data_IF_829987277768
#
_entry.id   IF_829987277768
#
_cell.length_a   1.000
_cell.length_b   1.000
_cell.length_c   1.000
_cell.angle_alpha   90.00
_cell.angle_beta   90.00
_cell.angle_gamma   90.00
#
_symmetry.space_group_name_H-M   'P 1'
#
loop_
_entity.id
_entity.type
_entity.pdbx_description
1 polymer ?
#
# COMPACT_ATOMS: atom_id res chain seq x y z
N UNK A 1 -10.70 25.83 17.57
CA UNK A 1 -9.62 24.72 17.28
C UNK A 1 -9.75 24.47 15.90
N UNK A 2 -9.95 24.91 14.75
CA UNK A 2 -10.95 25.39 13.31
C UNK A 2 -9.85 24.59 12.35
N UNK A 3 -7.99 24.16 12.73
CA UNK A 3 -7.21 24.02 12.08
C UNK A 3 -7.23 22.13 11.42
N UNK A 4 -8.40 21.49 12.63
CA UNK A 4 -7.84 20.13 12.89
C UNK A 4 -9.13 19.63 12.57
N UNK A 5 -9.88 20.32 11.56
CA UNK A 5 -11.30 20.22 10.91
C UNK A 5 -11.63 19.64 9.25
N UNK A 6 -10.67 20.54 8.90
CA UNK A 6 -10.25 19.88 6.99
C UNK A 6 -9.18 18.83 6.91
N UNK A 7 -9.76 17.84 6.35
CA UNK A 7 -8.44 17.42 5.53
C UNK A 7 -8.27 17.73 4.37
N UNK A 8 -6.48 18.22 3.93
CA UNK A 8 -5.87 17.94 2.90
C UNK A 8 -6.31 16.99 2.06
N UNK A 9 -7.00 16.64 1.17
CA UNK A 9 -7.61 15.72 0.63
C UNK A 9 -6.75 15.03 -0.76
N UNK A 10 -6.03 16.31 -1.03
CA UNK A 10 -5.07 16.00 -2.45
C UNK A 10 -3.14 16.21 -1.70
N UNK A 11 -3.18 16.27 -0.23
CA UNK A 11 -1.60 15.46 0.19
C UNK A 11 -2.53 13.82 0.29
N UNK A 12 -3.31 13.74 0.97
CA UNK A 12 -3.69 12.58 1.01
C UNK A 12 -3.88 11.50 0.04
N UNK A 13 -4.40 12.45 -1.25
CA UNK A 13 -4.34 11.39 -2.54
C UNK A 13 -3.01 11.24 -3.02
N UNK A 14 -1.97 12.63 -2.74
CA UNK A 14 -0.71 11.77 -2.72
C UNK A 14 0.15 11.19 -1.92
N UNK A 15 0.07 10.30 -0.70
CA UNK A 15 -0.07 9.75 -0.08
C UNK A 15 -0.24 8.16 -0.59
N UNK A 16 -1.72 8.08 -0.61
CA UNK A 16 -2.13 7.44 -1.69
C UNK A 16 -1.27 6.53 -2.72
N UNK A 17 -0.99 7.52 -4.04
CA UNK A 17 -0.12 7.46 -4.92
C UNK A 17 0.92 6.95 -4.49
N UNK A 18 1.65 7.31 -3.47
CA UNK A 18 3.34 6.65 -3.21
C UNK A 18 3.26 5.59 -2.57
N UNK A 19 2.00 5.09 -2.14
CA UNK A 19 1.92 3.90 -1.16
C UNK A 19 1.17 2.59 -2.92
N UNK A 20 0.41 2.60 -3.33
CA UNK A 20 0.16 1.89 -3.92
C UNK A 20 1.57 1.69 -4.97
N UNK A 21 2.74 3.08 -5.88
CA UNK A 21 3.78 3.05 -6.18
C UNK A 21 4.70 1.51 -5.71
N UNK A 22 4.86 1.98 -4.12
CA UNK A 22 5.48 1.14 -3.07
C UNK A 22 4.95 -0.20 -3.35
N UNK A 23 3.54 -0.13 -3.27
CA UNK A 23 3.18 -1.88 -3.31
C UNK A 23 3.96 -2.38 -4.51
N UNK A 24 3.78 -1.57 -5.50
CA UNK A 24 4.14 -2.35 -7.11
C UNK A 24 5.48 -2.32 -6.77
N UNK A 25 6.67 -1.87 -6.10
CA UNK A 25 8.10 -2.12 -6.14
C UNK A 25 8.16 -3.55 -4.88
N UNK A 26 7.62 -3.56 -3.73
CA UNK A 26 7.69 -4.55 -3.33
C UNK A 26 7.22 -5.71 -3.98
N UNK A 27 6.02 -5.78 -4.55
CA UNK A 27 5.47 -7.14 -5.27
C UNK A 27 6.74 -7.42 -6.02
N UNK A 28 7.35 -6.45 -7.13
CA UNK A 28 8.57 -7.11 -7.73
C UNK A 28 10.17 -7.73 -7.01
N UNK A 29 10.02 -6.83 -5.77
CA UNK A 29 11.00 -7.90 -4.86
C UNK A 29 10.98 -8.89 -4.50
N UNK A 30 9.56 -9.31 -3.89
CA UNK A 30 8.87 -10.54 -3.23
C UNK A 30 8.99 -11.61 -4.41
N UNK A 31 8.62 -11.30 -5.68
CA UNK A 31 9.44 -12.07 -7.01
C UNK A 31 10.80 -12.36 -7.24
N UNK A 32 11.67 -11.16 -6.67
CA UNK A 32 12.97 -11.83 -6.87
C UNK A 32 13.39 -12.18 -5.88
N UNK A 33 13.29 -12.55 -5.14
CA UNK A 33 13.91 -13.05 -3.81
C UNK A 33 13.16 -14.54 -3.59
N UNK A 34 11.91 -14.88 -4.15
CA UNK A 34 11.40 -16.44 -4.57
C UNK A 34 11.86 -17.16 -5.34
N UNK A 35 12.85 -16.32 -6.99
CA UNK A 35 13.01 -17.15 -7.71
C UNK A 35 14.95 -17.19 -7.66
N UNK A 36 15.29 -17.62 -6.24
CA UNK A 36 16.72 -17.84 -6.30
C UNK A 36 17.23 -18.78 -6.63
N UNK A 37 18.09 -19.28 -7.32
CA UNK A 37 18.12 -20.65 -8.07
C UNK A 37 19.35 -21.44 -6.93
N UNK A 38 18.52 -21.82 -6.32
CA UNK A 38 19.20 -22.85 -5.49
C UNK A 38 19.84 -24.09 -6.08
N UNK A 39 19.32 -24.88 -6.89
CA UNK A 39 20.12 -25.50 -7.82
C UNK A 39 21.15 -25.67 -8.28
N UNK A 40 21.36 -24.27 -8.50
CA UNK A 40 22.73 -24.01 -9.44
C UNK A 40 23.44 -24.19 -8.14
N UNK A 41 23.48 -23.84 -6.55
CA UNK A 41 24.75 -23.94 -5.81
C UNK A 41 25.13 -25.38 -5.31
N UNK A 42 24.08 -26.02 -5.64
CA UNK A 42 24.32 -27.45 -5.67
C UNK A 42 25.99 -28.16 -5.01
N UNK A 43 26.82 -27.83 -6.17
CA UNK A 43 28.39 -28.40 -6.47
C UNK A 43 28.97 -27.95 -5.59
N UNK A 44 28.41 -26.28 -5.19
CA UNK A 44 29.13 -25.33 -4.25
C UNK A 44 29.83 -25.92 -3.03
N UNK A 45 28.63 -26.45 -2.42
CA UNK A 45 28.24 -26.35 -0.88
C UNK A 45 28.23 -27.97 -0.03
N UNK A 46 28.40 -28.94 -1.41
CA UNK A 46 28.92 -30.38 -1.40
C UNK A 46 27.58 -31.26 -0.66
N UNK A 47 27.26 -32.39 0.13
CA UNK A 47 26.40 -32.86 0.47
C UNK A 47 26.36 -32.21 1.94
N UNK A 48 27.00 -31.83 2.74
CA UNK A 48 26.61 -31.27 3.98
C UNK A 48 25.94 -29.73 3.76
N UNK A 49 26.53 -28.96 2.62
CA UNK A 49 25.55 -27.74 2.68
C UNK A 49 24.39 -27.38 1.41
N UNK A 50 23.92 -28.88 1.23
CA UNK A 50 23.01 -29.16 0.30
C UNK A 50 21.75 -28.94 1.30
N UNK A 51 21.62 -29.42 2.62
CA UNK A 51 21.02 -29.03 4.07
C UNK A 51 20.49 -27.76 4.28
N UNK A 52 21.54 -26.76 3.95
CA UNK A 52 21.49 -25.22 4.50
C UNK A 52 21.00 -24.99 3.30
N UNK A 53 21.45 -24.74 2.13
CA UNK A 53 20.55 -25.01 0.50
C UNK A 53 19.49 -25.24 0.72
N UNK A 54 18.76 -26.00 0.95
CA UNK A 54 17.22 -26.60 1.12
C UNK A 54 16.76 -25.77 1.98
N UNK A 55 17.18 -25.49 3.56
CA UNK A 55 16.82 -24.30 4.36
C UNK A 55 16.35 -23.04 4.19
N UNK A 56 17.51 -22.57 3.30
CA UNK A 56 17.44 -21.21 2.31
C UNK A 56 16.14 -20.68 1.54
N UNK A 57 15.80 -21.99 0.38
CA UNK A 57 15.51 -22.06 -0.66
C UNK A 57 13.89 -21.49 0.28
N UNK A 58 13.85 -22.88 1.26
CA UNK A 58 12.64 -22.49 1.64
C UNK A 58 11.86 -21.30 2.27
N UNK A 59 12.88 -20.17 2.92
CA UNK A 59 12.93 -19.53 3.68
C UNK A 59 13.08 -17.86 2.60
N UNK A 60 13.70 -18.54 1.46
CA UNK A 60 13.45 -17.38 0.65
C UNK A 60 12.22 -17.42 -0.16
N UNK A 61 11.95 -18.61 -0.36
CA UNK A 61 9.96 -18.63 -0.94
C UNK A 61 9.49 -17.88 0.17
N UNK A 62 10.06 -18.38 1.10
CA UNK A 62 8.15 -17.96 2.55
C UNK A 62 8.59 -16.35 2.38
N UNK A 63 9.53 -15.67 2.74
CA UNK A 63 10.12 -14.50 2.21
C UNK A 63 9.42 -13.77 0.96
N UNK A 64 9.81 -14.28 0.26
CA UNK A 64 8.82 -13.74 -1.20
C UNK A 64 7.02 -13.46 -1.04
N UNK A 65 6.59 -14.76 -0.66
CA UNK A 65 5.42 -14.51 -0.39
C UNK A 65 4.95 -13.43 1.20
N UNK A 66 5.32 -13.61 1.86
CA UNK A 66 5.22 -12.71 3.01
C UNK A 66 5.50 -10.88 2.54
N UNK A 67 6.52 -10.80 1.61
CA UNK A 67 6.62 -9.48 0.71
C UNK A 67 5.68 -9.07 -0.08
N UNK A 68 5.29 -10.71 -0.65
CA UNK A 68 4.17 -10.21 -1.48
C UNK A 68 2.54 -9.81 -1.13
N UNK A 69 2.23 -10.39 0.11
CA UNK A 69 1.36 -10.02 1.27
C UNK A 69 1.34 -8.64 1.79
N UNK A 70 3.02 -8.12 1.83
CA UNK A 70 3.15 -6.96 2.82
C UNK A 70 2.87 -5.60 1.30
N UNK A 71 3.08 -6.11 0.07
CA UNK A 71 2.44 -5.48 -0.94
C UNK A 71 1.68 -5.50 -1.76
N UNK A 72 0.66 -6.54 -1.41
CA UNK A 72 -1.13 -6.15 -1.47
C UNK A 72 -1.57 -5.31 -0.24
N UNK A 73 -1.41 -5.43 1.06
CA UNK A 73 -1.45 -4.35 1.89
C UNK A 73 -1.14 -2.80 1.79
N UNK A 74 -0.37 -2.63 1.40
CA UNK A 74 0.25 -1.59 1.13
C UNK A 74 -0.37 -0.89 0.03
N UNK A 75 -0.91 -1.80 -1.29
CA UNK A 75 -1.44 -0.90 -2.59
C UNK A 75 -3.00 -0.94 -1.64
N UNK A 76 -3.54 -1.87 -1.22
CA UNK A 76 -5.17 -1.44 -0.31
C UNK A 76 -4.83 -0.08 0.69
N UNK A 77 -4.14 0.04 1.45
CA UNK A 77 -4.09 1.53 2.00
C UNK A 77 -4.22 2.75 0.81
N UNK A 78 -3.26 2.56 0.02
CA UNK A 78 -3.46 3.45 -0.67
C UNK A 78 -5.14 3.75 -1.50
N UNK A 79 -5.59 3.13 -1.89
CA UNK A 79 -7.06 2.18 -2.04
C UNK A 79 -7.72 3.07 -1.13
N UNK A 80 -7.90 2.69 -0.29
CA UNK A 80 -8.48 3.11 1.36
C UNK A 80 -8.20 4.57 1.83
N UNK A 81 -6.72 5.10 1.31
CA UNK A 81 -6.42 6.67 1.29
C UNK A 81 -7.27 7.46 0.08
N UNK A 82 -7.49 6.99 -0.82
CA UNK A 82 -7.88 7.84 -2.05
C UNK A 82 -9.26 7.83 -1.71
N UNK A 83 -10.55 6.77 -0.85
CA UNK A 83 -11.77 6.79 -1.22
C UNK A 83 -11.78 7.42 0.10
N UNK A 84 -11.01 7.87 1.12
CA UNK A 84 -11.18 8.27 2.42
C UNK A 84 -11.12 9.86 1.77
N UNK A 85 -10.19 10.34 0.98
CA UNK A 85 -10.21 11.42 0.27
C UNK A 85 -11.31 12.12 -0.01
N UNK A 86 -12.08 11.00 -1.18
CA UNK A 86 -13.38 11.11 -1.94
C UNK A 86 -14.10 11.66 -0.60
N UNK A 87 -14.77 10.85 0.01
CA UNK A 87 -15.60 10.84 1.48
C UNK A 87 -15.30 12.08 2.19
N UNK A 88 -14.26 12.76 2.13
CA UNK A 88 -13.87 14.24 2.83
C UNK A 88 -14.74 15.07 2.27
N UNK A 89 -14.57 15.07 0.72
CA UNK A 89 -14.60 16.18 -0.24
C UNK A 89 -16.18 16.27 -0.98
N UNK A 90 -17.11 14.53 -1.04
CA UNK A 90 -18.27 14.87 -0.40
C UNK A 90 -19.27 15.49 0.57
N UNK A 91 -18.36 14.94 1.75
CA UNK A 91 -18.72 15.82 2.88
C UNK A 91 -18.32 17.28 2.85
N UNK A 92 -17.41 18.05 2.31
CA UNK A 92 -17.18 19.22 2.29
C UNK A 92 -18.53 19.55 1.64
N UNK A 93 -18.85 19.33 0.33
CA UNK A 93 -19.33 19.35 -0.76
C UNK A 93 -21.00 20.00 -0.09
N UNK A 94 -21.10 18.79 0.57
CA UNK A 94 -22.59 18.48 1.12
C UNK A 94 -22.65 19.80 2.20
N UNK A 95 -21.94 19.95 2.74
CA UNK A 95 -21.34 21.23 4.05
C UNK A 95 -21.87 22.60 3.36
N UNK A 96 -21.23 22.69 2.63
CA UNK A 96 -21.49 24.00 1.44
C UNK A 96 -22.57 24.20 0.36
N UNK A 97 -23.08 22.99 0.60
CA UNK A 97 -24.56 22.97 -0.02
C UNK A 97 -25.27 23.58 0.56
N UNK A 98 -25.49 23.12 1.62
CA UNK A 98 -26.29 23.04 3.18
C UNK A 98 -26.14 24.85 3.68
N UNK A 99 -25.40 24.88 3.71
CA UNK A 99 -25.25 26.32 3.93
C UNK A 99 -25.38 27.22 3.64
N UNK A 100 -25.49 27.21 2.06
CA UNK A 100 -26.02 28.20 0.90
C UNK A 100 -27.41 28.31 0.84
N UNK A 101 -28.06 26.78 0.85
CA UNK A 101 -29.49 26.83 0.98
C UNK A 101 -29.87 27.91 2.57
N UNK A 102 -29.23 27.54 3.58
CA UNK A 102 -29.91 28.10 4.78
C UNK A 102 -29.61 29.75 4.66
N UNK A 103 -28.92 30.54 3.50
CA UNK A 103 -28.58 31.98 3.83
C UNK A 103 -29.22 32.28 2.61
N UNK A 104 -29.72 31.88 1.55
CA UNK A 104 -31.13 31.86 0.57
C UNK A 104 -32.30 31.94 0.72
N UNK A 105 -32.43 30.43 2.06
CA UNK A 105 -33.79 30.97 2.67
C UNK A 105 -34.13 32.27 4.10
N UNK A 106 -33.07 32.46 4.23
CA UNK A 106 -32.97 33.93 4.98
C UNK A 106 -32.64 34.88 4.49
N UNK A 107 -32.58 35.15 3.26
CA UNK A 107 -32.60 36.61 2.21
C UNK A 107 -34.02 36.60 1.48
N UNK A 108 -34.85 35.40 1.50
CA UNK A 108 -36.31 35.50 1.05
C UNK A 108 -37.62 36.27 1.86
#
# INVERSE_FOLDING_TARGET
MPEELSADTDLLRGVGGVQMGMGGTLAAVGTAVSIFPVAALAPVFGPIGAHYLGAFAMTSAKQGLDVGQLAMSVTESGVTTNVASNGYDDADDNIGKNISATVEGIEA
#
